data_IF_654443432653
#
_entry.id   IF_654443432653
#
_cell.length_a   1.000
_cell.length_b   1.000
_cell.length_c   1.000
_cell.angle_alpha   90.00
_cell.angle_beta   90.00
_cell.angle_gamma   90.00
#
_symmetry.space_group_name_H-M   'P 1'
#
loop_
_entity.id
_entity.type
_entity.pdbx_description
1 polymer ?
#
# COMPACT_ATOMS: atom_id res chain seq x y z
N UNK A 1 1.17 13.32 2.55
CA UNK A 1 0.42 12.74 2.44
C UNK A 1 -0.90 12.29 1.54
N UNK A 2 -1.33 11.34 1.05
CA UNK A 2 -3.09 11.52 0.29
C UNK A 2 -4.01 11.24 1.41
N UNK A 3 -4.63 12.01 1.70
CA UNK A 3 -6.22 12.48 2.67
C UNK A 3 -7.31 12.01 2.46
N UNK A 4 -7.49 11.78 1.28
CA UNK A 4 -8.31 10.67 0.16
C UNK A 4 -7.80 10.64 -1.20
N UNK A 5 -8.20 9.36 -1.20
CA UNK A 5 -7.73 9.27 -2.43
C UNK A 5 -9.54 9.01 -3.59
N UNK A 6 -9.76 9.91 -4.42
CA UNK A 6 -10.78 9.53 -5.05
C UNK A 6 -10.57 8.78 -6.12
N UNK A 7 -11.44 7.23 -5.94
CA UNK A 7 -11.08 6.50 -6.70
C UNK A 7 -12.11 6.78 -7.95
N UNK A 8 -13.16 7.36 -7.61
CA UNK A 8 -14.11 7.46 -9.10
C UNK A 8 -13.08 8.09 -10.09
N UNK A 9 -12.53 9.35 -9.33
CA UNK A 9 -11.85 10.29 -9.95
C UNK A 9 -10.33 9.63 -10.81
N UNK A 10 -9.74 8.32 -10.20
CA UNK A 10 -8.70 7.54 -10.86
C UNK A 10 -9.43 6.66 -11.43
N UNK A 11 -10.35 6.33 -11.90
CA UNK A 11 -11.14 5.31 -12.68
C UNK A 11 -11.16 6.19 -14.01
N UNK A 12 -12.10 7.11 -13.61
CA UNK A 12 -12.36 8.29 -15.04
C UNK A 12 -10.94 8.92 -15.63
N UNK A 13 -9.86 9.07 -15.15
CA UNK A 13 -8.65 9.35 -15.54
C UNK A 13 -8.39 8.47 -16.87
N UNK A 14 -8.41 6.85 -16.41
CA UNK A 14 -7.76 5.83 -17.16
C UNK A 14 -8.68 5.70 -18.30
N UNK A 15 -8.08 6.17 -19.66
CA UNK A 15 -8.63 5.65 -21.06
C UNK A 15 -9.07 4.36 -21.37
N UNK A 16 -9.61 4.09 -21.39
CA UNK A 16 -10.03 2.51 -21.60
C UNK A 16 -11.29 1.50 -20.78
N UNK A 17 -12.31 1.21 -21.56
CA UNK A 17 -13.31 0.55 -20.95
C UNK A 17 -12.88 -1.09 -20.00
N UNK A 18 -11.20 -1.44 -20.40
CA UNK A 18 -10.87 -2.47 -20.06
C UNK A 18 -10.57 -2.61 -18.27
N UNK A 19 -9.69 -1.28 -18.36
CA UNK A 19 -8.71 -1.12 -17.08
C UNK A 19 -9.77 -0.99 -15.92
N UNK A 20 -9.78 -1.65 -14.62
CA UNK A 20 -11.05 -1.05 -13.44
C UNK A 20 -9.72 -0.79 -12.69
N UNK A 21 -9.72 0.15 -12.05
CA UNK A 21 -9.02 0.91 -10.88
C UNK A 21 -9.68 0.98 -9.52
N UNK A 22 -9.20 -0.17 -8.58
CA UNK A 22 -9.48 0.16 -7.21
C UNK A 22 -8.93 0.56 -6.15
N UNK A 23 -9.25 1.54 -5.49
CA UNK A 23 -8.48 1.84 -4.29
C UNK A 23 -9.16 1.88 -3.35
N UNK A 24 -8.67 0.98 -1.80
CA UNK A 24 -8.79 1.12 -0.44
C UNK A 24 -7.60 1.63 0.27
N UNK A 25 -8.09 2.44 0.85
CA UNK A 25 -6.92 3.66 1.58
C UNK A 25 -7.81 4.09 3.10
N UNK A 26 -6.55 3.60 3.69
CA UNK A 26 -7.10 3.56 4.98
C UNK A 26 -6.33 4.77 5.98
N UNK A 27 -6.72 5.87 6.37
CA UNK A 27 -5.59 6.93 6.75
C UNK A 27 -5.00 6.62 8.37
N UNK A 28 -3.86 6.92 8.23
CA UNK A 28 -2.91 6.72 9.48
C UNK A 28 -2.14 4.82 9.01
N UNK A 29 -3.09 4.09 8.37
CA UNK A 29 -2.46 2.86 8.00
C UNK A 29 -1.20 2.59 7.87
N UNK A 30 -0.80 1.45 9.20
CA UNK A 30 0.33 0.88 9.12
C UNK A 30 0.35 -0.42 8.87
N UNK A 31 1.35 -0.80 8.30
CA UNK A 31 1.63 -1.91 7.73
C UNK A 31 0.70 -3.34 8.19
N UNK A 32 0.49 -3.10 9.62
CA UNK A 32 -0.60 -4.68 10.35
C UNK A 32 -1.57 -4.56 9.84
N UNK A 33 -2.37 -3.09 10.06
CA UNK A 33 -3.43 -2.83 9.30
C UNK A 33 -3.92 -3.35 8.13
N UNK A 34 -3.06 -3.02 7.03
CA UNK A 34 -2.65 -3.68 5.85
C UNK A 34 -3.24 -5.09 5.63
N UNK A 35 -2.37 -6.14 6.59
CA UNK A 35 -2.58 -7.31 6.80
C UNK A 35 -4.09 -7.71 6.73
N UNK A 36 -4.86 -7.24 7.23
CA UNK A 36 -6.43 -7.46 7.65
C UNK A 36 -7.04 -7.16 6.34
N UNK A 37 -6.67 -6.29 5.94
CA UNK A 37 -7.76 -5.49 4.89
C UNK A 37 -7.25 -5.64 3.52
N UNK A 38 -6.43 -6.56 3.05
CA UNK A 38 -5.66 -6.98 1.74
C UNK A 38 -6.74 -7.74 0.84
N UNK A 39 -6.96 -9.09 1.88
CA UNK A 39 -7.98 -10.36 1.78
C UNK A 39 -9.02 -9.66 0.38
N UNK A 40 -9.92 -8.75 0.92
CA UNK A 40 -11.12 -8.53 0.27
C UNK A 40 -10.44 -7.28 -1.20
N UNK A 41 -9.31 -7.23 -1.20
CA UNK A 41 -8.39 -6.77 -2.57
C UNK A 41 -8.23 -7.94 -3.63
N UNK A 42 -7.70 -8.92 -2.95
CA UNK A 42 -7.23 -9.83 -4.04
C UNK A 42 -8.49 -10.72 -4.51
N UNK A 43 -9.81 -10.40 -3.60
CA UNK A 43 -10.80 -11.36 -3.92
C UNK A 43 -11.45 -10.67 -5.20
N UNK A 44 -10.89 -9.65 -5.72
CA UNK A 44 -11.32 -8.82 -6.70
C UNK A 44 -10.61 -9.62 -8.09
N UNK A 45 -9.21 -9.99 -7.41
CA UNK A 45 -8.54 -10.94 -8.82
C UNK A 45 -8.10 -9.71 -9.96
N UNK A 46 -6.77 -8.97 -8.78
CA UNK A 46 -6.69 -8.03 -9.57
C UNK A 46 -5.28 -7.94 -10.49
N UNK A 47 -4.66 -7.66 -11.68
CA UNK A 47 -3.81 -7.93 -12.26
C UNK A 47 -2.74 -7.41 -12.20
N UNK A 48 -2.42 -6.41 -11.19
CA UNK A 48 -1.83 -5.61 -10.46
C UNK A 48 -1.95 -4.90 -9.03
N UNK A 49 -1.00 -5.10 -8.10
CA UNK A 49 -1.55 -4.63 -6.71
C UNK A 49 -0.61 -3.79 -6.35
N UNK A 50 -0.73 -2.20 -6.25
CA UNK A 50 0.19 -1.42 -5.89
C UNK A 50 0.26 -1.17 -4.65
N UNK A 51 1.20 -1.41 -3.64
CA UNK A 51 1.55 -1.24 -2.42
C UNK A 51 1.83 0.33 -1.97
N UNK A 52 1.52 0.84 -1.20
CA UNK A 52 2.17 2.46 -0.65
C UNK A 52 1.31 2.34 0.68
N UNK A 53 2.22 1.81 1.50
CA UNK A 53 2.74 1.55 2.70
C UNK A 53 3.69 2.09 3.52
N UNK A 54 4.37 1.81 4.78
CA UNK A 54 5.31 1.99 5.59
C UNK A 54 5.68 3.08 5.83
N UNK A 55 5.50 4.49 5.25
CA UNK A 55 5.27 5.68 6.04
C UNK A 55 5.14 5.73 7.65
N UNK A 56 3.39 5.46 7.46
CA UNK A 56 2.88 5.27 9.04
C UNK A 56 3.86 4.73 10.30
N UNK A 57 4.83 3.90 10.01
CA UNK A 57 5.34 2.82 10.54
C UNK A 57 7.24 3.42 10.72
N UNK A 58 7.35 4.45 9.91
CA UNK A 58 8.86 4.97 10.29
C UNK A 58 8.98 5.64 11.85
N UNK A 59 8.08 5.82 12.30
CA UNK A 59 9.14 5.26 13.94
C UNK A 59 9.56 4.52 14.76
N UNK A 60 8.95 3.30 13.73
CA UNK A 60 9.99 1.87 14.35
C UNK A 60 11.23 1.99 14.08
N UNK A 61 12.38 1.94 15.17
CA UNK A 61 13.23 1.96 15.24
C UNK A 61 14.32 0.85 14.51
N UNK A 62 13.76 -0.15 14.12
CA UNK A 62 14.25 -1.55 13.54
C UNK A 62 13.77 -1.19 11.74
N UNK A 63 14.13 -0.56 10.99
CA UNK A 63 13.84 -0.55 9.42
C UNK A 63 13.38 -1.97 9.04
N UNK A 64 14.27 -3.17 9.15
CA UNK A 64 14.23 -4.62 9.19
C UNK A 64 13.13 -5.19 9.22
N UNK A 65 12.38 -4.30 10.89
CA UNK A 65 10.81 -4.93 10.77
C UNK A 65 9.53 -4.13 9.70
N UNK A 66 10.12 -3.14 9.16
CA UNK A 66 9.03 -2.77 8.32
C UNK A 66 9.14 -2.73 6.57
N UNK A 67 10.78 -3.34 6.66
CA UNK A 67 10.94 -4.12 5.64
C UNK A 67 10.11 -5.54 5.84
N UNK A 68 10.77 -6.77 6.20
CA UNK A 68 9.85 -7.70 6.99
C UNK A 68 8.29 -7.69 6.85
N UNK A 69 7.60 -6.92 7.40
CA UNK A 69 6.34 -6.42 7.02
C UNK A 69 5.52 -6.26 5.84
N UNK A 70 6.14 -5.67 4.91
CA UNK A 70 5.97 -5.43 3.84
C UNK A 70 6.13 -6.70 2.55
N UNK A 71 7.02 -7.59 2.64
CA UNK A 71 7.15 -8.80 2.67
C UNK A 71 6.70 -10.00 2.84
N UNK A 72 5.82 -9.72 4.37
CA UNK A 72 4.72 -10.68 4.92
C UNK A 72 3.33 -10.39 3.85
N UNK A 73 3.34 -9.55 3.74
CA UNK A 73 1.70 -8.79 2.42
C UNK A 73 2.13 -9.26 1.34
N UNK A 74 3.25 -9.20 1.09
CA UNK A 74 3.71 -9.79 -0.51
C UNK A 74 3.92 -10.92 -0.89
N UNK A 75 4.39 -12.05 0.62
CA UNK A 75 3.70 -13.38 0.33
C UNK A 75 1.93 -13.59 0.41
N UNK A 76 1.48 -12.95 1.11
CA UNK A 76 -0.34 -13.04 1.09
C UNK A 76 -0.20 -12.82 -0.07
N UNK A 77 -0.14 -12.11 -1.02
CA UNK A 77 -0.53 -11.66 -2.16
C UNK A 77 -0.29 -12.68 -3.21
N UNK A 78 0.77 -13.17 -3.45
CA UNK A 78 1.25 -13.71 -4.06
C UNK A 78 0.77 -15.26 -3.98
N UNK A 79 0.51 -15.72 -2.57
CA UNK A 79 -0.28 -17.12 -1.93
C UNK A 79 -1.74 -16.62 -2.79
N UNK A 80 -2.52 -15.87 -2.41
CA UNK A 80 -4.01 -15.53 -2.74
C UNK A 80 -4.14 -15.32 -4.06
N UNK A 81 -3.28 -14.68 -4.51
CA UNK A 81 -3.66 -14.50 -6.14
C UNK A 81 -2.21 -14.91 -6.55
N UNK A 82 -1.73 -15.46 -7.29
CA UNK A 82 -0.46 -15.87 -7.60
C UNK A 82 -0.08 -15.43 -8.78
N UNK A 83 -0.80 -14.45 -9.88
CA UNK A 83 -0.93 -14.09 -11.20
C UNK A 83 -0.82 -12.38 -11.36
N UNK A 84 -1.06 -11.47 -9.57
CA UNK A 84 -1.15 -10.49 -9.63
C UNK A 84 0.20 -9.80 -9.45
N UNK A 85 0.41 -8.98 -10.59
CA UNK A 85 1.66 -8.11 -10.31
C UNK A 85 2.11 -7.23 -9.19
N UNK A 86 3.15 -7.55 -8.53
CA UNK A 86 3.19 -6.53 -6.96
C UNK A 86 4.12 -5.48 -7.33
N UNK A 87 3.40 -3.90 -7.41
CA UNK A 87 4.28 -3.08 -7.34
C UNK A 87 4.69 -2.18 -5.81
N UNK A 88 6.05 -1.97 -5.64
CA UNK A 88 5.87 -0.92 -4.12
C UNK A 88 6.07 -0.16 -4.56
N UNK A 89 5.40 0.99 -3.92
CA UNK A 89 5.65 2.56 -4.07
C UNK A 89 7.12 2.60 -3.10
N UNK A 90 7.60 3.96 -3.28
CA UNK A 90 9.02 4.17 -2.24
C UNK A 90 8.04 4.77 -1.17
N UNK A 91 8.97 4.35 0.37
CA UNK A 91 8.25 4.77 1.64
C UNK A 91 8.59 6.62 1.28
N UNK A 92 8.10 7.33 1.65
CA UNK A 92 8.26 8.89 1.66
C UNK A 92 8.38 9.73 3.54
N UNK A 93 9.47 10.28 2.86
CA UNK A 93 9.88 10.78 4.31
C UNK A 93 8.46 11.74 5.01
N UNK A 94 8.56 11.77 6.36
CA UNK A 94 7.37 13.29 6.74
C UNK A 94 8.40 13.90 7.42
N UNK A 95 8.41 15.23 6.92
CA UNK A 95 8.69 16.36 7.45
C UNK A 95 8.35 17.37 8.67
N UNK A 96 6.65 17.37 8.24
CA UNK A 96 5.71 17.67 9.54
C UNK A 96 5.35 17.38 10.55
N UNK A 97 6.33 15.94 11.04
CA UNK A 97 6.55 15.31 12.71
C UNK A 97 7.84 15.54 12.55
N UNK A 98 7.92 15.71 13.92
CA UNK A 98 9.87 15.30 14.18
C UNK A 98 10.13 13.93 14.37
N UNK A 99 8.75 12.73 14.93
CA UNK A 99 9.20 11.70 14.99
C UNK A 99 9.06 10.74 13.78
N UNK A 100 8.82 11.10 12.52
CA UNK A 100 9.07 10.83 10.88
C UNK A 100 10.89 11.41 10.32
N UNK A 101 11.18 12.54 10.99
CA UNK A 101 12.61 12.63 11.02
C UNK A 101 13.23 11.89 11.40
N UNK A 102 13.72 11.13 10.27
CA UNK A 102 15.04 10.29 10.52
C UNK A 102 15.91 11.11 10.66
N UNK A 103 17.15 10.76 11.72
CA UNK A 103 18.50 11.24 11.46
C UNK A 103 19.03 10.54 10.31
N UNK A 104 19.45 10.93 9.14
CA UNK A 104 20.30 10.43 7.97
C UNK A 104 21.63 10.30 8.85
#
# INVERSE_FOLDING_TARGET
>A
MIKHLDSRRLQRSIKGEESKVFAETYRGAKISAIKHHIKPCLDKKPTEAILHVGTNDLPEKHPSKIVDGIAEICDIIQTDSPSTEIVISEVILRTDRAEYKQKI
#
